data_IF_151145545559
#
_entry.id   IF_151145545559
#
_cell.length_a   1.000
_cell.length_b   1.000
_cell.length_c   1.000
_cell.angle_alpha   90.00
_cell.angle_beta   90.00
_cell.angle_gamma   90.00
#
_symmetry.space_group_name_H-M   'P 1'
#
loop_
_entity.id
_entity.type
_entity.pdbx_description
1 polymer ?
#
# COMPACT_ATOMS: atom_id res chain seq x y z
N UNK A 1 13.73 18.26 -8.24
CA UNK A 1 13.52 17.07 -7.17
C UNK A 1 13.02 17.89 -5.88
N UNK A 2 11.93 17.25 -5.58
CA UNK A 2 11.28 17.53 -3.73
C UNK A 2 12.61 16.99 -2.68
N UNK A 3 12.00 17.68 -1.34
CA UNK A 3 12.91 16.61 -0.92
C UNK A 3 12.28 15.59 -0.17
N UNK A 4 13.52 14.51 -0.49
CA UNK A 4 13.40 12.66 -0.30
C UNK A 4 12.72 13.16 1.01
N UNK A 5 11.75 11.71 0.86
CA UNK A 5 11.11 11.90 2.21
C UNK A 5 12.19 10.66 3.05
N UNK A 6 13.12 9.77 2.35
CA UNK A 6 13.94 9.29 3.47
C UNK A 6 12.92 7.59 3.44
N UNK A 7 11.98 7.54 2.88
CA UNK A 7 11.48 6.06 3.30
C UNK A 7 12.32 4.69 3.12
N UNK A 8 12.28 5.01 1.17
CA UNK A 8 13.13 4.20 0.62
C UNK A 8 14.15 3.60 1.12
N UNK A 9 15.03 4.81 1.49
CA UNK A 9 16.44 4.72 2.02
C UNK A 9 16.51 3.78 3.28
N UNK A 10 15.29 4.07 4.12
CA UNK A 10 15.18 3.33 5.52
C UNK A 10 14.70 1.96 4.78
N UNK A 11 14.02 1.83 4.31
CA UNK A 11 13.50 0.04 4.24
C UNK A 11 14.68 -0.83 3.48
N UNK A 12 14.93 0.00 2.44
CA UNK A 12 16.14 -0.76 1.76
C UNK A 12 17.58 -0.62 2.99
N UNK A 13 17.77 -0.37 3.83
CA UNK A 13 18.66 -0.26 4.57
C UNK A 13 18.37 -1.35 6.14
N UNK A 14 17.38 -1.18 6.30
CA UNK A 14 16.73 -1.89 7.47
C UNK A 14 16.68 -3.18 7.32
N UNK A 15 15.89 -3.17 6.06
CA UNK A 15 14.47 -4.52 5.80
C UNK A 15 13.57 -4.82 6.80
N UNK A 16 12.39 -5.91 6.07
CA UNK A 16 11.41 -6.06 6.52
C UNK A 16 10.76 -4.99 6.60
N UNK A 17 9.35 -5.13 7.89
CA UNK A 17 8.02 -4.21 7.61
C UNK A 17 8.92 -3.20 8.90
N UNK A 18 8.45 -1.48 8.46
CA UNK A 18 8.70 -0.94 9.23
C UNK A 18 7.57 0.68 9.29
N UNK A 19 7.39 0.76 10.41
CA UNK A 19 6.37 2.24 10.60
C UNK A 19 7.55 2.93 10.37
N UNK A 20 6.75 4.21 9.12
CA UNK A 20 7.53 5.37 8.72
C UNK A 20 7.00 6.51 9.16
N UNK A 21 7.37 7.13 9.89
CA UNK A 21 6.92 8.33 10.32
C UNK A 21 7.60 9.89 10.49
N UNK A 22 6.81 11.26 9.77
CA UNK A 22 7.63 12.29 9.77
C UNK A 22 6.71 13.10 10.51
N UNK A 23 7.06 13.82 12.47
CA UNK A 23 6.44 14.44 12.64
C UNK A 23 7.16 15.51 13.08
N UNK A 24 6.95 16.81 12.38
CA UNK A 24 7.38 18.55 13.06
C UNK A 24 8.94 18.34 12.27
N UNK A 25 9.13 17.85 11.30
CA UNK A 25 10.01 17.51 10.01
C UNK A 25 11.45 16.43 10.59
N UNK A 26 10.66 15.85 11.76
CA UNK A 26 11.51 14.87 12.53
C UNK A 26 11.40 13.69 11.53
N UNK A 27 12.34 12.77 11.49
CA UNK A 27 11.98 11.36 10.78
C UNK A 27 12.15 10.45 11.64
N UNK A 28 11.21 9.53 12.31
CA UNK A 28 10.95 8.42 13.14
C UNK A 28 10.65 7.19 12.11
N UNK A 29 11.07 6.02 12.57
CA UNK A 29 11.15 4.66 11.93
C UNK A 29 10.99 3.82 13.10
N UNK A 30 10.35 2.70 13.25
CA UNK A 30 10.70 1.22 13.68
C UNK A 30 10.03 0.40 13.13
N UNK A 31 10.90 -0.72 13.49
CA UNK A 31 10.37 -2.29 12.88
C UNK A 31 9.45 -3.35 13.38
N UNK A 32 7.98 -3.53 12.43
CA UNK A 32 7.48 -4.27 13.07
C UNK A 32 7.34 -5.75 12.88
N UNK A 33 7.17 -6.07 14.38
CA UNK A 33 7.79 -7.71 14.35
C UNK A 33 6.77 -8.59 13.90
N UNK A 34 6.56 -9.57 12.93
CA UNK A 34 5.18 -10.18 12.48
C UNK A 34 5.52 -11.45 13.60
N UNK A 35 4.97 -11.99 13.86
CA UNK A 35 4.65 -13.55 14.62
C UNK A 35 4.81 -14.66 13.33
N UNK A 36 4.22 -14.35 12.41
CA UNK A 36 4.59 -15.68 10.87
C UNK A 36 4.59 -14.38 9.76
N UNK A 37 5.26 -15.42 9.27
CA UNK A 37 5.44 -14.67 7.40
C UNK A 37 3.87 -14.78 7.10
N UNK A 38 3.88 -13.79 6.05
CA UNK A 38 2.44 -13.29 5.11
C UNK A 38 3.13 -13.36 3.67
N UNK A 39 2.04 -13.97 2.94
CA UNK A 39 1.85 -14.03 1.42
C UNK A 39 1.66 -13.06 1.13
N UNK A 40 1.77 -12.31 0.10
CA UNK A 40 1.39 -11.25 -0.77
C UNK A 40 1.61 -11.58 -2.07
N UNK A 41 0.71 -10.90 -2.99
CA UNK A 41 0.91 -10.47 -4.47
C UNK A 41 0.95 -8.82 -4.58
N UNK A 42 2.18 -8.89 -5.34
CA UNK A 42 2.45 -7.37 -6.24
C UNK A 42 1.63 -7.56 -7.60
N UNK A 43 0.82 -7.21 -7.94
CA UNK A 43 0.25 -7.02 -9.52
C UNK A 43 0.55 -5.14 -9.97
N UNK A 44 1.57 -5.44 -10.97
CA UNK A 44 1.99 -4.54 -12.00
C UNK A 44 0.84 -4.44 -13.04
N UNK A 45 0.00 -2.66 -12.61
CA UNK A 45 -0.52 -2.29 -13.82
C UNK A 45 -0.09 -1.84 -15.39
N UNK A 46 1.16 -2.19 -15.90
CA UNK A 46 1.91 -1.47 -16.69
C UNK A 46 2.01 -0.57 -17.13
N UNK A 47 1.66 0.86 -15.94
CA UNK A 47 1.81 2.07 -16.01
C UNK A 47 2.83 2.83 -15.79
N UNK A 48 3.14 3.53 -15.98
CA UNK A 48 4.53 4.25 -14.97
C UNK A 48 4.36 5.84 -14.58
N UNK A 49 3.93 5.98 -13.28
CA UNK A 49 3.55 6.75 -12.77
C UNK A 49 4.92 8.10 -12.69
N UNK A 50 4.52 9.34 -12.88
CA UNK A 50 5.04 10.24 -13.28
C UNK A 50 5.00 11.02 -11.90
N UNK A 51 6.07 10.97 -11.19
CA UNK A 51 6.52 11.57 -9.45
C UNK A 51 6.13 13.05 -9.31
N UNK A 52 6.69 13.71 -10.67
CA UNK A 52 6.77 14.64 -10.63
C UNK A 52 5.25 15.28 -10.63
N UNK A 53 4.52 14.89 -11.23
CA UNK A 53 2.98 15.23 -11.13
C UNK A 53 2.17 15.05 -10.50
N UNK A 54 2.80 14.42 -9.51
CA UNK A 54 1.95 13.73 -8.24
C UNK A 54 1.87 14.93 -7.11
N UNK A 55 3.65 15.26 -6.81
CA UNK A 55 3.67 16.54 -5.86
C UNK A 55 2.66 17.65 -6.24
N UNK A 56 2.10 18.18 -7.56
CA UNK A 56 1.83 19.15 -7.93
C UNK A 56 0.03 18.98 -7.81
N UNK A 57 -0.05 17.22 -8.34
CA UNK A 57 -1.54 16.87 -7.96
C UNK A 57 -1.79 17.19 -6.46
N UNK A 58 -1.42 16.26 -5.93
CA UNK A 58 -1.70 16.20 -3.99
C UNK A 58 -1.51 17.93 -3.69
N UNK A 59 -0.86 18.96 -3.97
CA UNK A 59 -1.07 20.01 -4.00
C UNK A 59 -1.80 20.65 -4.35
N UNK A 60 -2.24 20.38 -5.67
CA UNK A 60 -3.52 20.98 -5.61
C UNK A 60 -5.06 20.32 -5.25
N UNK A 61 -4.73 19.31 -4.20
CA UNK A 61 -5.76 18.63 -3.71
C UNK A 61 -6.20 19.80 -2.25
N UNK A 62 -4.83 19.68 -1.92
CA UNK A 62 -4.64 20.37 -0.51
C UNK A 62 -5.23 21.99 -0.24
N UNK A 63 -4.67 22.39 -1.94
CA UNK A 63 -5.38 24.13 -2.47
C UNK A 63 -6.95 24.24 -2.14
N UNK A 64 -7.87 22.87 -2.59
CA UNK A 64 -8.79 22.59 -3.11
C UNK A 64 -9.64 22.57 -1.76
N UNK A 65 -9.40 22.00 -1.15
CA UNK A 65 -10.20 22.07 0.51
C UNK A 65 -9.14 21.62 1.49
N UNK A 66 -8.82 22.70 1.70
CA UNK A 66 -7.42 22.28 2.84
C UNK A 66 -7.88 21.47 4.10
N UNK A 67 -9.10 21.58 4.40
CA UNK A 67 -9.84 20.96 5.57
C UNK A 67 -9.89 19.14 5.59
N UNK A 68 -10.68 18.99 4.42
CA UNK A 68 -10.81 17.45 3.43
C UNK A 68 -9.40 16.76 3.31
N UNK A 69 -9.17 17.72 3.20
CA UNK A 69 -7.70 16.92 3.28
C UNK A 69 -6.78 16.63 4.37
N UNK A 70 -6.92 17.79 5.19
CA UNK A 70 -6.03 17.27 6.49
C UNK A 70 -7.09 16.20 7.19
N UNK A 71 -8.12 15.86 7.19
CA UNK A 71 -8.59 14.79 7.46
C UNK A 71 -8.38 13.79 7.05
N UNK A 72 -8.74 13.38 5.67
CA UNK A 72 -7.98 12.09 5.23
C UNK A 72 -6.25 11.77 5.42
N UNK A 73 -5.67 13.11 5.75
CA UNK A 73 -4.28 12.89 5.92
C UNK A 73 -3.83 12.05 7.62
N UNK A 74 -5.08 12.39 8.64
CA UNK A 74 -5.06 11.70 10.00
C UNK A 74 -5.73 10.97 9.82
N UNK A 75 -6.85 10.72 9.06
CA UNK A 75 -7.32 9.09 8.80
C UNK A 75 -6.14 7.95 8.43
N UNK A 76 -5.51 8.64 7.31
CA UNK A 76 -4.28 7.49 6.91
C UNK A 76 -3.76 7.55 7.82
N UNK A 77 -3.13 8.31 8.86
CA UNK A 77 -2.10 8.50 9.59
C UNK A 77 -2.34 7.09 10.87
N UNK A 78 -3.63 7.50 11.16
CA UNK A 78 -4.53 6.74 12.21
C UNK A 78 -4.58 5.35 11.59
N UNK A 79 -4.53 5.21 10.40
CA UNK A 79 -5.02 3.59 9.98
C UNK A 79 -3.43 2.90 10.13
N UNK A 80 -2.17 3.89 9.94
CA UNK A 80 -0.89 3.40 9.98
C UNK A 80 -0.53 2.83 11.50
N UNK A 81 -1.34 3.15 12.30
CA UNK A 81 -0.96 2.89 13.95
C UNK A 81 -1.76 1.95 14.11
N UNK A 82 -3.18 1.87 13.58
CA UNK A 82 -3.77 0.39 13.59
C UNK A 82 -3.11 -0.33 13.04
N UNK A 83 -2.96 -0.22 11.49
CA UNK A 83 -1.98 -1.52 11.13
C UNK A 83 -0.74 -1.92 11.64
N UNK A 84 0.22 -1.36 12.50
CA UNK A 84 1.06 -1.57 12.96
C UNK A 84 0.55 -2.63 14.25
N UNK A 85 -0.26 -2.22 14.84
CA UNK A 85 -0.64 -2.91 16.15
C UNK A 85 -0.91 -4.65 15.19
N UNK A 86 -2.18 -4.45 14.17
CA UNK A 86 -2.92 -5.26 13.77
C UNK A 86 -2.14 -6.49 12.88
N UNK A 87 -0.67 -5.67 12.78
CA UNK A 87 0.54 -6.69 12.01
C UNK A 87 1.10 -7.29 12.85
N UNK A 88 1.45 -7.15 14.53
CA UNK A 88 1.82 -7.46 15.43
C UNK A 88 1.05 -8.16 16.41
N UNK A 89 -0.16 -7.83 16.15
CA UNK A 89 -1.03 -9.07 16.77
C UNK A 89 -1.69 -10.31 15.84
N UNK A 90 -1.13 -10.42 14.56
CA UNK A 90 -1.37 -11.36 13.49
C UNK A 90 -2.65 -11.46 13.14
N UNK A 91 -3.51 -9.89 13.48
CA UNK A 91 -5.46 -10.01 13.05
C UNK A 91 -5.03 -9.50 11.23
N UNK A 92 -4.59 -10.51 10.67
CA UNK A 92 -4.78 -10.25 8.90
C UNK A 92 -6.00 -10.25 8.49
N UNK A 93 -7.41 -10.10 8.98
CA UNK A 93 -8.91 -9.43 9.15
C UNK A 93 -8.70 -7.94 8.93
N UNK A 94 -8.41 -7.20 9.95
CA UNK A 94 -7.94 -6.24 10.54
C UNK A 94 -7.23 -5.46 9.59
N UNK A 95 -5.82 -5.96 9.37
CA UNK A 95 -5.10 -5.83 8.32
C UNK A 95 -5.23 -5.49 6.67
N UNK A 96 -6.05 -6.31 6.24
CA UNK A 96 -7.06 -6.38 5.18
C UNK A 96 -7.82 -5.14 4.86
N UNK A 97 -9.00 -4.98 6.36
CA UNK A 97 -9.63 -4.17 6.09
C UNK A 97 -9.08 -2.90 5.72
N UNK A 98 -7.99 -2.67 6.95
CA UNK A 98 -7.04 -1.03 6.80
C UNK A 98 -6.75 -1.02 5.24
N UNK A 99 -6.56 -2.14 4.60
CA UNK A 99 -5.51 -2.09 3.36
C UNK A 99 -6.80 -1.40 2.39
N UNK A 100 -7.80 -2.19 2.54
CA UNK A 100 -9.22 -1.77 1.39
C UNK A 100 -9.30 -0.55 2.14
N UNK A 101 -9.65 -0.63 3.08
CA UNK A 101 -10.33 1.39 3.76
C UNK A 101 -9.03 2.34 3.06
N UNK A 102 -7.93 2.16 3.02
CA UNK A 102 -6.69 2.90 2.81
C UNK A 102 -7.33 3.34 1.06
N UNK A 103 -6.80 2.58 0.10
CA UNK A 103 -6.96 2.67 -1.15
C UNK A 103 -8.35 3.34 -1.50
N UNK A 104 -9.49 3.14 -0.76
CA UNK A 104 -10.60 4.18 -1.23
C UNK A 104 -10.56 5.57 -1.17
N UNK A 105 -9.53 5.68 0.30
CA UNK A 105 -9.48 7.41 0.22
C UNK A 105 -8.49 7.79 -0.89
N UNK A 106 -7.40 6.77 -1.12
CA UNK A 106 -6.40 7.14 -2.29
C UNK A 106 -6.98 7.49 -3.59
N UNK A 107 -8.01 6.79 -3.47
CA UNK A 107 -9.01 6.71 -4.75
C UNK A 107 -9.83 8.36 -4.72
N UNK A 108 -9.70 8.13 -4.10
CA UNK A 108 -11.02 9.53 -3.43
C UNK A 108 -10.24 11.22 -3.83
N UNK A 109 -9.03 10.80 -3.47
CA UNK A 109 -7.67 11.45 -3.85
C UNK A 109 -7.32 11.73 -4.96
N UNK A 110 -7.76 10.75 -6.17
CA UNK A 110 -7.11 10.91 -7.19
C UNK A 110 -5.81 9.95 -7.01
N UNK A 111 -5.32 9.58 -5.97
CA UNK A 111 -4.02 8.51 -5.96
C UNK A 111 -4.24 7.36 -6.53
N UNK A 112 -5.02 6.98 -7.40
CA UNK A 112 -4.88 5.55 -8.01
C UNK A 112 -4.99 5.78 -9.18
N UNK A 113 -5.25 4.45 -10.38
CA UNK A 113 -5.03 4.52 -11.90
C UNK A 113 -6.40 3.04 -11.96
N UNK A 114 -7.48 3.46 -13.18
CA UNK A 114 -8.42 2.31 -13.26
C UNK A 114 -7.40 1.01 -13.06
N UNK A 115 -6.56 0.80 -14.08
CA UNK A 115 -6.20 -0.70 -13.77
C UNK A 115 -5.46 -1.31 -12.51
N UNK A 116 -5.08 0.17 -11.57
CA UNK A 116 -4.86 -0.21 -10.33
C UNK A 116 -5.70 -0.18 -9.59
N UNK A 117 -6.89 0.15 -9.48
CA UNK A 117 -8.08 -0.32 -8.85
C UNK A 117 -8.48 -1.56 -9.60
N UNK A 118 -8.93 -1.80 -10.87
CA UNK A 118 -9.47 -3.01 -11.30
C UNK A 118 -8.28 -4.11 -10.42
N UNK A 119 -7.37 -4.54 -10.81
CA UNK A 119 -6.51 -5.24 -9.83
C UNK A 119 -6.90 -5.47 -8.49
N UNK A 120 -6.98 -4.74 -7.42
CA UNK A 120 -7.58 -4.62 -6.52
C UNK A 120 -8.73 -5.07 -6.27
N UNK A 121 -9.50 -4.80 -6.54
CA UNK A 121 -10.85 -5.56 -7.05
C UNK A 121 -10.86 -6.99 -7.34
N UNK A 122 -10.32 -8.03 -8.57
CA UNK A 122 -9.85 -8.63 -8.84
C UNK A 122 -9.93 -9.57 -7.51
N UNK A 123 -8.44 -9.32 -6.97
CA UNK A 123 -7.92 -9.66 -5.72
C UNK A 123 -8.76 -10.37 -5.15
N UNK A 124 -9.54 -9.57 -4.36
CA UNK A 124 -10.58 -9.10 -3.88
C UNK A 124 -11.91 -10.26 -3.61
N UNK A 125 -12.03 -10.08 -5.22
CA UNK A 125 -13.18 -10.90 -5.70
C UNK A 125 -12.35 -12.48 -5.31
N UNK A 126 -11.41 -12.67 -5.86
CA UNK A 126 -10.56 -14.06 -5.32
C UNK A 126 -10.36 -14.37 -3.67
N UNK A 127 -10.74 -13.74 -2.98
CA UNK A 127 -10.66 -14.24 -1.88
C UNK A 127 -9.61 -13.29 -0.88
N UNK A 128 -8.56 -12.76 -1.76
CA UNK A 128 -7.60 -11.81 -0.86
C UNK A 128 -8.22 -10.89 0.36
N UNK A 129 -7.50 -11.04 1.81
CA UNK A 129 -8.14 -9.87 2.47
C UNK A 129 -8.47 -8.80 2.37
N UNK A 130 -7.76 -8.51 1.84
CA UNK A 130 -7.54 -6.26 1.23
C UNK A 130 -6.32 -6.18 -0.04
N UNK A 131 -6.25 -5.48 -0.26
CA UNK A 131 -5.95 -4.70 -1.54
C UNK A 131 -5.51 -3.32 -0.85
N UNK A 132 -4.67 -2.70 -2.12
CA UNK A 132 -4.41 -1.18 -1.88
C UNK A 132 -3.19 -1.30 -2.99
N UNK A 133 -3.23 -0.14 -3.54
CA UNK A 133 -1.87 0.87 -4.77
C UNK A 133 -1.30 0.84 -3.49
N UNK A 134 0.41 0.20 -4.19
CA UNK A 134 2.10 0.97 -3.64
C UNK A 134 2.32 2.17 -3.96
N UNK A 135 3.63 2.53 -3.22
CA UNK A 135 3.78 3.62 -3.23
C UNK A 135 2.85 4.59 -3.67
N UNK A 136 3.28 6.01 -4.85
CA UNK A 136 2.83 7.04 -5.10
C UNK A 136 1.06 6.57 -5.93
N UNK A 137 0.95 5.76 -6.57
CA UNK A 137 -0.36 5.36 -7.15
C UNK A 137 -0.17 5.67 -8.66
N UNK A 138 -1.00 6.39 -9.17
CA UNK A 138 -1.36 6.64 -10.48
C UNK A 138 -0.28 5.70 -11.72
N UNK A 139 0.34 4.35 -11.49
CA UNK A 139 0.83 4.18 -11.83
C UNK A 139 1.94 2.68 -10.57
N UNK A 140 2.56 1.72 -11.49
CA UNK A 140 3.36 1.05 -10.95
C UNK A 140 2.59 -0.23 -10.38
N UNK A 141 2.80 -0.98 -9.28
CA UNK A 141 1.74 -2.07 -8.14
C UNK A 141 0.59 -1.52 -7.66
N UNK A 142 -0.13 -2.59 -7.45
CA UNK A 142 -0.64 -3.06 -6.10
C UNK A 142 -0.01 -3.90 -5.12
N UNK A 143 -0.99 -4.26 -4.02
CA UNK A 143 -0.42 -5.12 -2.87
C UNK A 143 -1.76 -5.70 -2.69
N UNK A 144 -1.70 -6.93 -2.76
CA UNK A 144 -3.04 -7.97 -2.34
C UNK A 144 -2.74 -8.54 -0.76
N UNK A 145 -3.07 -9.07 0.29
CA UNK A 145 -2.77 -9.23 1.04
C UNK A 145 -3.67 -11.18 0.93
N UNK A 146 -2.46 -12.34 1.05
CA UNK A 146 -3.01 -13.18 0.57
C UNK A 146 -2.64 -14.07 1.32
N UNK A 147 -2.69 -14.34 2.51
CA UNK A 147 -2.00 -15.46 3.48
C UNK A 147 -2.38 -16.65 3.34
N UNK A 148 -1.42 -17.81 2.82
CA UNK A 148 -1.24 -18.97 2.71
C UNK A 148 -0.97 -19.05 1.51
N UNK A 149 -0.13 -19.91 0.43
CA UNK A 149 0.27 -20.46 -1.17
C UNK A 149 -0.39 -20.58 -1.49
N UNK A 150 -1.58 -21.42 -1.60
CA UNK A 150 -2.98 -21.27 -2.05
C UNK A 150 -3.61 -20.19 -2.65
N UNK A 151 -3.96 -19.71 -1.95
CA UNK A 151 -4.43 -18.35 -2.14
C UNK A 151 -3.68 -16.91 -3.11
N UNK A 152 -2.36 -17.08 -2.68
CA UNK A 152 -1.82 -16.48 -3.63
C UNK A 152 -1.49 -16.89 -4.74
N UNK A 153 -1.17 -18.20 -4.61
CA UNK A 153 -0.77 -18.89 -6.33
C UNK A 153 -2.21 -18.42 -7.01
N UNK A 154 -3.57 -18.62 -6.53
CA UNK A 154 -4.73 -18.47 -6.97
C UNK A 154 -4.80 -16.88 -7.71
N UNK A 155 -4.58 -16.00 -6.65
CA UNK A 155 -4.21 -14.47 -7.37
C UNK A 155 -4.05 -14.25 -8.37
N UNK A 156 -2.06 -14.97 -7.96
CA UNK A 156 -1.66 -14.68 -8.75
C UNK A 156 -1.19 -15.06 -10.01
N UNK A 157 -1.60 -16.27 -10.59
CA UNK A 157 -2.35 -16.88 -11.70
C UNK A 157 -3.43 -16.32 -12.52
N UNK A 158 -4.41 -15.86 -11.65
CA UNK A 158 -5.47 -15.35 -12.43
C UNK A 158 -4.91 -13.57 -13.27
N UNK A 159 -3.83 -12.78 -12.92
CA UNK A 159 -3.73 -11.62 -13.19
C UNK A 159 -2.66 -11.51 -14.06
N UNK A 160 -1.46 -13.33 -14.47
CA UNK A 160 -1.06 -13.28 -15.07
C UNK A 160 -1.83 -13.65 -16.23
N UNK A 161 -2.69 -14.89 -16.47
CA UNK A 161 -3.54 -15.26 -17.50
C UNK A 161 -4.18 -14.08 -17.97
N UNK A 162 -4.20 -12.68 -17.37
CA UNK A 162 -4.70 -11.69 -18.34
C UNK A 162 -3.27 -11.05 -18.70
N UNK A 163 -2.68 -11.29 -18.58
CA UNK A 163 -1.05 -10.57 -18.94
C UNK A 163 -0.41 -9.55 -18.39
N UNK A 164 -0.98 -9.75 -16.92
CA UNK A 164 -0.29 -8.98 -16.06
C UNK A 164 0.99 -9.59 -15.19
N UNK A 165 2.40 -8.08 -15.31
CA UNK A 165 3.18 -9.09 -14.38
C UNK A 165 3.18 -8.88 -13.16
N UNK A 166 3.51 -10.52 -12.19
CA UNK A 166 2.98 -10.47 -10.70
C UNK A 166 4.38 -10.97 -10.16
N UNK A 167 4.40 -10.47 -9.15
CA UNK A 167 5.55 -11.14 -8.14
C UNK A 167 4.96 -11.53 -6.67
N UNK A 168 5.32 -12.78 -6.42
CA UNK A 168 4.73 -13.67 -5.50
C UNK A 168 5.84 -13.36 -4.56
N UNK A 169 5.33 -12.76 -3.28
CA UNK A 169 6.51 -12.13 -2.30
C UNK A 169 5.45 -12.91 -0.50
N UNK A 170 6.95 -13.25 0.13
CA UNK A 170 6.54 -13.60 1.48
C UNK A 170 7.33 -12.52 2.39
N UNK A 171 6.81 -11.73 3.64
CA UNK A 171 6.85 -10.74 4.16
C UNK A 171 6.88 -11.51 5.76
N UNK A 172 8.69 -10.96 6.43
CA UNK A 172 8.82 -11.48 7.95
C UNK A 172 9.16 -12.78 8.34
N UNK A 173 9.06 -13.46 6.66
CA UNK A 173 10.26 -14.37 6.51
C UNK A 173 11.72 -14.29 7.12
N UNK A 174 12.30 -14.97 8.18
CA UNK A 174 14.24 -14.65 8.90
C UNK A 174 14.77 -15.77 7.22
#
# INVERSE_FOLDING_TARGET
>A
HGTPSGVDNTASTYGGLILYHIKNGEKTWERINLKQPIEIVLGNSGVTADTSKLDDHVQAQRQKDPELFKNRLQKITDQAFEMKKALEDYDLATVGRLMTENHKILIDMDLSHETLIYLCDKALELGALGAKVTGGGRGGYMNALTPGKELQEKVASAMENEGYKVIRATVGGN
#
